data_IF_015717752788
#
_entry.id   IF_015717752788
#
_cell.length_a   1.000
_cell.length_b   1.000
_cell.length_c   1.000
_cell.angle_alpha   90.00
_cell.angle_beta   90.00
_cell.angle_gamma   90.00
#
_symmetry.space_group_name_H-M   'P 1'
#
loop_
_entity.id
_entity.type
_entity.pdbx_description
1 polymer ?
#
# COMPACT_ATOMS: atom_id res chain seq x y z
N UNK A 1 -27.93 -22.36 -0.64
CA UNK A 1 -26.92 -22.05 -1.97
C UNK A 1 -25.42 -22.38 -1.17
N UNK A 2 -24.34 -23.31 -0.96
CA UNK A 2 -23.54 -23.00 -0.26
C UNK A 2 -22.42 -23.21 -1.41
N UNK A 3 -21.72 -21.74 -1.51
CA UNK A 3 -20.31 -22.17 -2.54
C UNK A 3 -19.40 -22.23 -0.96
N UNK A 4 -18.81 -23.68 -1.85
CA UNK A 4 -17.56 -24.00 -1.24
C UNK A 4 -16.13 -23.32 -2.05
N UNK A 5 -16.01 -22.50 -0.75
CA UNK A 5 -14.56 -21.90 -1.35
C UNK A 5 -13.19 -22.74 -1.04
N UNK A 6 -12.81 -23.91 -2.99
CA UNK A 6 -11.86 -24.42 -2.66
C UNK A 6 -10.63 -23.59 -2.52
N UNK A 7 -9.80 -23.65 -1.45
CA UNK A 7 -8.97 -22.89 -1.19
C UNK A 7 -7.80 -23.98 -1.60
N UNK A 8 -6.88 -23.31 -2.61
CA UNK A 8 -5.80 -24.29 -3.19
C UNK A 8 -4.66 -23.77 -2.43
N UNK A 9 -4.06 -25.25 -1.20
CA UNK A 9 -2.64 -25.31 -1.33
C UNK A 9 -1.36 -24.44 -1.89
N UNK A 10 -1.29 -23.10 -1.54
CA UNK A 10 -0.82 -22.41 -1.66
C UNK A 10 1.18 -22.98 -0.90
N UNK A 11 1.99 -22.94 -1.71
CA UNK A 11 3.18 -23.21 -0.93
C UNK A 11 4.35 -22.72 -1.04
N UNK A 12 5.55 -22.67 -0.49
CA UNK A 12 6.73 -22.06 -1.27
C UNK A 12 7.02 -22.37 -2.32
N UNK A 13 7.53 -21.33 -2.91
CA UNK A 13 8.34 -21.61 -4.08
C UNK A 13 9.50 -23.10 -3.87
N UNK A 14 9.74 -23.56 -2.67
CA UNK A 14 10.75 -24.87 -2.20
C UNK A 14 9.92 -25.80 -2.09
N UNK A 15 8.55 -26.16 -2.41
CA UNK A 15 7.60 -26.85 -2.20
C UNK A 15 7.00 -26.82 -0.80
N UNK A 16 7.44 -26.50 0.44
CA UNK A 16 6.84 -26.31 1.42
C UNK A 16 5.55 -25.80 2.12
N UNK A 17 4.72 -26.73 2.03
CA UNK A 17 3.34 -25.88 2.69
C UNK A 17 3.05 -24.18 3.10
N UNK A 18 2.81 -23.23 2.35
CA UNK A 18 2.72 -22.39 3.96
C UNK A 18 2.17 -22.45 5.31
N UNK A 19 2.24 -22.38 6.22
CA UNK A 19 1.42 -22.39 7.42
C UNK A 19 -0.19 -21.75 7.08
N UNK A 20 -1.07 -22.58 7.80
CA UNK A 20 -2.28 -22.79 7.33
C UNK A 20 -2.64 -21.17 7.70
N UNK A 21 -2.74 -20.33 6.72
CA UNK A 21 -3.90 -19.39 7.10
C UNK A 21 -5.41 -19.67 7.60
N UNK A 22 -5.13 -19.43 9.24
CA UNK A 22 -6.48 -19.94 9.90
C UNK A 22 -7.56 -20.20 8.98
N UNK A 23 -8.53 -20.74 8.80
CA UNK A 23 -9.60 -21.06 7.67
C UNK A 23 -10.44 -21.07 8.99
N UNK A 24 -10.74 -20.15 9.76
CA UNK A 24 -11.81 -20.63 10.82
C UNK A 24 -13.27 -20.86 10.45
N UNK A 25 -13.12 -22.23 10.67
CA UNK A 25 -14.71 -23.39 10.51
C UNK A 25 -15.73 -22.27 11.27
N UNK A 26 -16.30 -21.79 10.84
CA UNK A 26 -17.87 -21.10 11.08
C UNK A 26 -18.63 -22.51 11.57
N UNK A 27 -18.60 -22.57 12.94
CA UNK A 27 -19.44 -23.42 13.50
C UNK A 27 -19.49 -22.81 15.15
N UNK A 28 -21.16 -22.64 15.10
CA UNK A 28 -22.13 -22.16 16.24
C UNK A 28 -22.48 -21.15 16.04
N UNK A 29 -24.04 -21.07 16.64
CA UNK A 29 -25.12 -19.87 16.42
C UNK A 29 -25.31 -18.70 17.30
N UNK A 30 -24.22 -18.40 17.22
CA UNK A 30 -24.09 -16.46 17.99
C UNK A 30 -22.76 -16.30 16.69
N UNK A 31 -23.21 -15.50 15.49
CA UNK A 31 -22.44 -15.19 14.67
C UNK A 31 -22.29 -13.82 15.51
N UNK A 32 -20.90 -13.72 16.24
CA UNK A 32 -20.63 -12.38 16.69
C UNK A 32 -20.00 -11.67 15.47
N UNK A 33 -20.20 -10.19 14.48
CA UNK A 33 -19.67 -9.97 13.53
C UNK A 33 -18.30 -10.24 13.92
N UNK A 34 -17.71 -10.35 12.89
CA UNK A 34 -16.19 -10.45 12.68
C UNK A 34 -15.58 -9.08 12.28
N UNK A 35 -14.76 -8.29 12.77
CA UNK A 35 -14.02 -7.51 11.99
C UNK A 35 -12.95 -7.94 11.82
N UNK A 36 -12.28 -7.65 10.15
CA UNK A 36 -11.21 -8.34 9.66
C UNK A 36 -11.03 -6.67 9.34
N UNK A 37 -9.19 -6.68 9.46
CA UNK A 37 -7.87 -5.54 9.73
C UNK A 37 -6.76 -5.99 8.76
N UNK A 38 -6.40 -5.38 8.01
CA UNK A 38 -5.41 -5.42 7.22
C UNK A 38 -4.37 -4.41 7.51
N UNK A 39 -3.56 -4.81 8.21
CA UNK A 39 -2.23 -3.69 8.04
C UNK A 39 -0.68 -4.04 7.68
N UNK A 40 -0.18 -3.29 6.47
CA UNK A 40 0.44 -3.24 5.49
C UNK A 40 1.15 -2.42 4.92
N UNK A 41 2.58 -2.51 5.27
CA UNK A 41 3.78 -1.23 4.67
C UNK A 41 4.47 -1.42 3.25
N UNK A 42 3.98 -0.38 2.87
CA UNK A 42 3.48 -0.27 1.24
C UNK A 42 5.26 0.03 0.47
N UNK A 43 6.24 0.43 1.75
CA UNK A 43 7.68 0.88 1.16
C UNK A 43 7.51 1.92 0.18
N UNK A 44 7.16 3.12 0.80
CA UNK A 44 7.46 4.16 0.13
C UNK A 44 8.42 4.72 -0.92
N UNK A 45 8.31 5.57 -1.96
CA UNK A 45 9.25 5.74 -3.02
C UNK A 45 10.61 6.36 -2.35
N UNK A 46 10.39 7.27 -1.15
CA UNK A 46 11.33 8.11 -1.20
C UNK A 46 12.40 7.17 -0.24
N UNK A 47 12.13 5.74 0.07
CA UNK A 47 12.75 4.73 0.87
C UNK A 47 13.60 3.44 0.07
N UNK A 48 13.24 3.53 -1.44
CA UNK A 48 13.55 2.77 -2.33
C UNK A 48 15.23 3.56 -2.59
N UNK A 49 16.17 3.21 -2.41
CA UNK A 49 17.81 3.37 -2.31
C UNK A 49 17.99 5.11 -2.58
N UNK A 50 17.76 5.16 -1.28
CA UNK A 50 18.01 6.45 -1.05
C UNK A 50 18.95 7.32 -1.18
N UNK A 51 19.97 8.51 -1.52
CA UNK A 51 21.08 8.65 -1.56
C UNK A 51 21.62 9.17 0.03
N UNK A 52 22.25 8.66 0.45
CA UNK A 52 22.97 9.38 1.57
C UNK A 52 23.89 10.64 1.24
N UNK A 53 23.53 11.71 1.54
CA UNK A 53 23.93 12.73 1.12
C UNK A 53 25.54 13.54 1.38
N UNK A 54 26.07 12.88 2.64
CA UNK A 54 27.34 12.56 3.32
C UNK A 54 28.47 11.52 2.47
N UNK A 55 27.36 10.52 1.57
CA UNK A 55 28.84 9.51 1.45
C UNK A 55 28.50 9.19 -0.21
N UNK A 56 27.08 10.43 -0.73
CA UNK A 56 26.97 9.95 -2.34
C UNK A 56 26.65 8.77 -2.40
N UNK A 57 27.17 7.34 -1.86
CA UNK A 57 26.60 6.72 -2.19
C UNK A 57 24.91 6.10 -1.77
N UNK A 58 24.05 5.15 -1.57
CA UNK A 58 23.11 4.26 -1.37
C UNK A 58 23.48 3.64 -0.08
N UNK A 59 22.12 4.16 0.85
CA UNK A 59 22.18 3.73 2.31
C UNK A 59 22.16 2.30 1.88
N UNK A 60 23.13 1.30 2.85
CA UNK A 60 22.90 0.24 2.92
C UNK A 60 21.82 -0.79 3.11
N UNK A 61 21.43 0.00 4.29
CA UNK A 61 20.05 -0.62 4.83
C UNK A 61 18.76 -0.98 3.63
N UNK A 62 18.89 -0.01 2.66
CA UNK A 62 17.80 0.36 1.77
C UNK A 62 18.50 0.01 -0.02
N UNK A 63 19.59 -0.65 0.22
CA UNK A 63 20.28 -1.04 -1.09
C UNK A 63 19.74 -1.50 -2.24
N UNK A 64 19.04 -3.19 -1.01
CA UNK A 64 18.32 -3.89 -2.64
C UNK A 64 19.42 -4.43 -2.66
N UNK A 65 20.04 -4.84 -2.41
CA UNK A 65 21.06 -5.94 -2.96
C UNK A 65 20.98 -7.22 -3.67
N UNK A 66 19.98 -7.68 -3.90
CA UNK A 66 19.24 -8.83 -4.11
C UNK A 66 18.75 -8.54 -5.87
N UNK A 67 18.38 -7.32 -5.88
CA UNK A 67 17.87 -6.62 -7.38
C UNK A 67 18.69 -5.59 -7.84
N UNK A 68 19.33 -6.45 -8.90
CA UNK A 68 20.11 -5.78 -10.30
C UNK A 68 19.78 -4.28 -10.31
N UNK A 69 20.91 -3.47 -10.83
CA UNK A 69 20.58 -2.23 -10.75
C UNK A 69 19.56 -2.38 -12.24
N UNK A 70 19.59 -2.99 -13.14
CA UNK A 70 19.04 -3.05 -14.31
C UNK A 70 17.17 -3.39 -14.05
N UNK A 71 17.21 -4.19 -13.06
CA UNK A 71 15.56 -4.91 -12.30
C UNK A 71 15.63 -3.99 -11.90
N UNK A 72 16.12 -2.49 -11.19
CA UNK A 72 15.62 -1.92 -10.12
C UNK A 72 14.18 -1.15 -10.61
N UNK A 73 14.11 -0.34 -11.99
CA UNK A 73 13.11 0.08 -12.42
C UNK A 73 11.76 -0.69 -12.07
N UNK A 74 11.99 -2.12 -12.88
CA UNK A 74 10.77 -3.23 -13.07
C UNK A 74 10.42 -3.64 -11.69
N UNK A 75 10.89 -3.79 -10.87
CA UNK A 75 10.76 -4.35 -9.08
C UNK A 75 10.31 -3.16 -8.24
N UNK A 76 11.30 -2.42 -7.93
CA UNK A 76 10.69 -1.65 -7.10
C UNK A 76 10.55 0.16 -7.36
N UNK A 77 10.08 0.20 -8.61
CA UNK A 77 9.50 1.68 -9.05
C UNK A 77 8.08 1.30 -8.48
N UNK A 78 7.08 2.86 -7.85
CA UNK A 78 6.13 2.31 -7.35
C UNK A 78 4.82 2.45 -8.92
N UNK A 79 5.53 3.01 -10.12
CA UNK A 79 4.67 2.81 -11.13
C UNK A 79 4.28 0.86 -11.51
N UNK A 80 5.18 0.63 -11.41
CA UNK A 80 5.11 -1.40 -11.23
C UNK A 80 5.22 -1.82 -10.30
N UNK A 81 5.32 -1.14 -9.13
CA UNK A 81 4.43 -2.08 -7.89
C UNK A 81 2.83 -1.90 -7.71
N UNK A 82 2.92 -0.37 -7.63
CA UNK A 82 1.87 0.25 -7.22
C UNK A 82 -0.28 -0.55 -7.86
N UNK A 83 0.11 -1.03 -9.32
CA UNK A 83 -1.03 -1.83 -9.54
C UNK A 83 -0.87 -3.42 -8.71
N UNK A 84 -0.14 -3.74 -8.55
CA UNK A 84 -0.19 -5.40 -7.70
C UNK A 84 0.22 -5.13 -6.65
N UNK A 85 0.41 -3.63 -5.50
CA UNK A 85 -0.09 -3.24 -4.40
C UNK A 85 -1.85 -3.46 -4.09
N UNK A 86 -1.89 -2.63 -5.14
CA UNK A 86 -4.10 -2.43 -5.00
C UNK A 86 -4.56 -3.63 -5.36
N UNK A 87 -4.16 -4.18 -6.45
CA UNK A 87 -4.64 -5.75 -6.67
C UNK A 87 -4.40 -6.51 -5.25
N UNK A 88 -3.45 -6.70 -4.40
CA UNK A 88 -3.30 -7.54 -3.14
C UNK A 88 -4.02 -6.71 -2.25
N UNK A 89 -4.37 -5.53 -1.92
CA UNK A 89 -5.35 -4.94 -1.16
C UNK A 89 -6.79 -5.17 -1.35
N UNK A 90 -7.05 -4.80 -2.53
CA UNK A 90 -8.51 -5.64 -3.10
C UNK A 90 -8.82 -6.73 -2.69
N UNK A 91 -8.13 -8.00 -2.73
CA UNK A 91 -8.09 -9.08 -2.77
C UNK A 91 -8.24 -10.10 -1.08
N UNK A 92 -7.65 -8.55 -0.50
CA UNK A 92 -8.12 -9.32 1.35
C UNK A 92 -9.35 -8.96 1.48
N UNK A 93 -9.85 -8.05 0.85
CA UNK A 93 -11.68 -8.21 1.36
C UNK A 93 -11.76 -7.35 2.75
N UNK A 94 -10.68 -7.02 3.25
CA UNK A 94 -10.65 -6.91 5.05
C UNK A 94 -12.08 -5.27 5.18
N UNK A 95 -12.96 -5.25 6.26
CA UNK A 95 -13.12 -4.08 6.52
C UNK A 95 -12.56 -2.85 7.20
N UNK A 96 -11.15 -3.28 7.43
CA UNK A 96 -10.31 -1.71 7.49
C UNK A 96 -9.10 -2.31 6.82
N UNK A 97 -8.26 -1.26 6.42
CA UNK A 97 -7.00 -1.38 5.76
C UNK A 97 -6.35 -0.05 6.76
N UNK A 98 -4.92 -0.61 7.24
CA UNK A 98 -3.89 0.13 8.00
C UNK A 98 -2.90 0.29 6.71
N UNK A 99 -2.41 1.85 5.89
CA UNK A 99 -1.41 1.60 5.44
C UNK A 99 0.01 2.06 6.18
N UNK A 100 1.33 1.82 5.76
CA UNK A 100 2.48 2.53 6.15
C UNK A 100 3.30 2.46 5.27
N UNK A 101 4.39 3.78 5.66
CA UNK A 101 4.68 4.57 4.51
C UNK A 101 4.28 4.45 3.14
N UNK A 102 2.89 5.29 3.17
CA UNK A 102 2.34 5.47 2.04
C UNK A 102 2.68 6.91 1.49
N UNK A 103 3.79 7.57 0.44
CA UNK A 103 3.70 8.40 0.77
C UNK A 103 2.82 9.28 -0.14
N UNK A 104 2.24 10.61 0.39
CA UNK A 104 1.43 11.20 -0.70
C UNK A 104 1.59 12.12 -1.09
N UNK A 105 1.32 12.47 -2.36
CA UNK A 105 1.76 13.73 -3.52
C UNK A 105 0.99 14.70 -2.96
N UNK A 106 1.74 15.77 -3.84
CA UNK A 106 1.03 17.41 -3.88
C UNK A 106 0.53 17.92 -4.90
N UNK A 107 -0.85 18.16 -4.83
CA UNK A 107 -1.78 18.37 -5.75
C UNK A 107 -1.08 19.86 -6.49
N UNK A 108 -0.69 20.03 -7.76
CA UNK A 108 0.08 20.63 -8.75
C UNK A 108 -1.21 21.37 -9.38
N UNK A 109 -2.45 20.99 -9.67
CA UNK A 109 -3.20 21.87 -10.05
C UNK A 109 -3.66 23.24 -9.43
N UNK A 110 -3.53 23.42 -8.33
CA UNK A 110 -3.35 24.39 -7.31
C UNK A 110 -2.38 25.44 -7.89
N UNK A 111 -1.08 24.93 -8.31
CA UNK A 111 -0.05 25.89 -8.77
C UNK A 111 -0.12 27.12 -9.86
N UNK A 112 -1.18 27.15 -10.39
CA UNK A 112 -1.30 27.76 -11.62
C UNK A 112 -2.16 28.79 -12.28
N UNK A 113 -3.20 29.25 -11.42
CA UNK A 113 -4.58 29.89 -12.36
C UNK A 113 -4.48 31.48 -11.50
N UNK A 114 -3.96 31.41 -9.79
CA UNK A 114 -4.38 32.81 -9.34
C UNK A 114 -3.07 33.56 -8.59
N UNK A 115 -2.24 34.22 -8.47
CA UNK A 115 -1.13 34.46 -7.55
C UNK A 115 -1.19 34.92 -5.86
N UNK A 116 -2.36 34.42 -5.82
CA UNK A 116 -2.15 33.75 -3.86
C UNK A 116 -1.80 32.65 -3.53
N UNK A 117 -0.87 32.31 -3.73
CA UNK A 117 -0.31 30.96 -3.83
C UNK A 117 -0.46 30.25 -2.19
N UNK A 118 -1.48 29.63 -2.25
CA UNK A 118 -2.01 28.53 -1.04
C UNK A 118 -0.67 27.18 -1.18
N UNK A 119 -0.43 26.83 -0.36
CA UNK A 119 0.25 25.80 -0.07
C UNK A 119 -0.27 24.62 -0.53
N UNK A 120 0.58 23.79 -1.35
CA UNK A 120 -0.44 22.65 -2.12
C UNK A 120 -0.34 21.82 -0.92
N UNK A 121 -1.87 20.77 -1.68
CA UNK A 121 -2.48 19.78 -0.56
C UNK A 121 -1.77 18.60 -1.27
N UNK A 122 -1.52 18.19 0.33
CA UNK A 122 -1.12 16.49 -0.05
C UNK A 122 -1.87 15.79 -0.60
N UNK A 123 -2.20 14.94 -1.37
CA UNK A 123 -3.65 13.99 -1.98
C UNK A 123 -2.86 12.35 -2.03
N UNK A 124 -3.50 11.45 -1.53
CA UNK A 124 -3.85 10.24 -2.62
C UNK A 124 -2.58 10.30 -4.07
N UNK A 125 -1.55 9.21 -3.95
CA UNK A 125 -1.41 8.27 -4.97
C UNK A 125 -2.34 8.09 -6.13
N UNK A 126 -1.97 8.24 -7.27
CA UNK A 126 -2.99 7.58 -8.40
C UNK A 126 -3.32 6.35 -8.25
N UNK A 127 -2.23 5.36 -7.98
CA UNK A 127 -2.78 4.03 -7.92
C UNK A 127 -3.49 3.46 -6.95
N UNK A 128 -3.38 4.34 -5.50
CA UNK A 128 -4.28 3.81 -4.67
C UNK A 128 -6.05 4.68 -4.77
N UNK A 129 -6.17 5.37 -5.25
CA UNK A 129 -7.18 6.12 -5.17
C UNK A 129 -8.56 5.02 -5.95
N UNK A 130 -8.07 4.03 -6.53
CA UNK A 130 -9.49 3.27 -6.88
C UNK A 130 -9.95 2.13 -5.43
N UNK A 131 -9.51 2.41 -4.29
CA UNK A 131 -10.01 1.96 -3.32
C UNK A 131 -10.40 3.06 -2.33
N UNK A 132 -11.13 3.80 -2.76
CA UNK A 132 -11.49 5.15 -2.20
C UNK A 132 -12.36 5.67 -2.35
N UNK A 133 -13.92 6.34 -1.41
CA UNK A 133 -14.91 6.26 -2.01
C UNK A 133 -14.90 7.38 -3.06
N UNK A 134 -13.97 8.61 -2.45
CA UNK A 134 -14.11 9.82 -3.06
C UNK A 134 -14.03 9.59 -4.73
N UNK A 135 -13.12 8.32 -5.21
CA UNK A 135 -12.71 7.86 -6.80
C UNK A 135 -13.68 6.91 -6.84
N UNK A 136 -14.72 6.52 -6.16
CA UNK A 136 -15.91 5.36 -6.73
C UNK A 136 -15.29 3.93 -5.91
N UNK A 137 -13.87 4.15 -4.96
CA UNK A 137 -13.66 2.97 -4.40
C UNK A 137 -14.75 2.48 -3.06
N UNK A 138 -14.56 1.44 -2.32
CA UNK A 138 -14.90 1.27 -0.95
C UNK A 138 -14.99 1.93 0.35
N UNK A 139 -13.79 2.21 0.05
CA UNK A 139 -13.09 2.30 1.17
C UNK A 139 -13.25 4.04 1.86
N UNK A 140 -13.44 4.89 3.38
CA UNK A 140 -13.20 6.03 3.52
C UNK A 140 -11.99 6.14 4.03
N UNK A 141 -11.22 7.20 3.54
CA UNK A 141 -10.05 7.20 4.21
C UNK A 141 -9.86 8.04 5.25
N UNK A 142 -8.85 8.28 6.18
CA UNK A 142 -8.65 9.00 7.28
C UNK A 142 -6.95 9.14 7.00
N UNK A 143 -6.46 10.22 6.20
CA UNK A 143 -5.52 11.17 6.84
C UNK A 143 -5.01 11.50 7.68
N UNK A 144 -3.72 11.75 7.83
CA UNK A 144 -3.47 13.34 8.78
C UNK A 144 -3.62 14.22 8.41
N UNK A 145 -4.33 15.45 9.43
CA UNK A 145 -4.55 16.80 8.95
C UNK A 145 -3.18 17.54 8.08
N UNK A 146 -3.46 18.09 7.22
CA UNK A 146 -2.57 18.92 6.07
C UNK A 146 -1.75 19.60 6.78
N UNK A 147 -2.01 20.32 8.02
CA UNK A 147 -1.08 21.36 9.04
C UNK A 147 0.03 20.51 9.35
N UNK A 148 -0.02 19.09 10.01
CA UNK A 148 1.13 18.17 10.36
C UNK A 148 1.84 17.25 9.02
N UNK A 149 1.12 17.22 8.08
CA UNK A 149 2.09 16.81 6.81
C UNK A 149 2.76 17.91 6.25
N UNK A 150 2.44 19.34 6.93
CA UNK A 150 3.33 20.03 6.52
C UNK A 150 4.93 20.27 6.97
N UNK A 151 4.73 20.05 8.15
CA UNK A 151 5.39 20.03 8.95
C UNK A 151 7.14 19.00 8.87
N UNK A 152 6.94 17.73 7.74
CA UNK A 152 7.85 17.22 7.48
C UNK A 152 8.36 17.65 6.00
#
# INVERSE_FOLDING_TARGET
MAVAARFGLQRYPNGTPLPPVASRLRTSSFSTPLLSIVSYNVLAPVYVRPYDKRTGGIQPFAAFEHVSDADSHEVLSIEKRGPKLLDVLLKCGADAICLQELQLERDRHNEGEHGDGGPAEFVLPEWIRPLVKQYGGFYTTFLPPQEELRLI
#
